data_IF_147110633045
#
_entry.id   IF_147110633045
#
_cell.length_a   1.000
_cell.length_b   1.000
_cell.length_c   1.000
_cell.angle_alpha   90.00
_cell.angle_beta   90.00
_cell.angle_gamma   90.00
#
_symmetry.space_group_name_H-M   'P 1'
#
loop_
_entity.id
_entity.type
_entity.pdbx_description
1 polymer ?
#
# COMPACT_ATOMS: atom_id res chain seq x y z
N UNK A 1 -12.75 -28.45 -58.74
CA UNK A 1 -12.24 -28.47 -57.81
C UNK A 1 -11.45 -28.71 -56.57
N UNK A 2 -10.31 -27.55 -56.27
CA UNK A 2 -9.03 -27.92 -55.60
C UNK A 2 -9.15 -26.75 -54.46
N UNK A 3 -8.84 -27.33 -53.21
CA UNK A 3 -9.48 -27.00 -51.84
C UNK A 3 -8.81 -25.82 -51.53
N UNK A 4 -9.07 -24.54 -51.62
CA UNK A 4 -8.83 -23.67 -50.99
C UNK A 4 -9.25 -23.03 -49.67
N UNK A 5 -9.30 -23.81 -48.99
CA UNK A 5 -10.23 -23.80 -47.71
C UNK A 5 -9.05 -23.37 -46.41
N UNK A 6 -7.75 -23.95 -46.37
CA UNK A 6 -6.99 -24.55 -45.82
C UNK A 6 -6.51 -23.64 -45.02
N UNK A 7 -6.33 -22.18 -45.38
CA UNK A 7 -5.60 -21.21 -45.24
C UNK A 7 -5.87 -20.13 -43.84
N UNK A 8 -7.47 -20.26 -43.49
CA UNK A 8 -7.92 -18.88 -42.95
C UNK A 8 -7.96 -19.69 -41.49
N UNK A 9 -7.57 -20.92 -40.75
CA UNK A 9 -7.74 -21.21 -40.05
C UNK A 9 -6.45 -21.29 -39.20
N UNK A 10 -5.07 -20.72 -39.31
CA UNK A 10 -4.69 -20.23 -38.21
C UNK A 10 -4.46 -19.14 -37.76
N UNK A 11 -5.69 -17.81 -38.13
CA UNK A 11 -4.96 -16.69 -37.68
C UNK A 11 -5.90 -16.04 -37.00
N UNK A 12 -7.23 -17.01 -36.08
CA UNK A 12 -7.73 -16.93 -35.08
C UNK A 12 -7.53 -17.44 -33.79
N UNK A 13 -6.15 -17.95 -33.95
CA UNK A 13 -5.71 -18.77 -32.58
C UNK A 13 -4.60 -17.65 -31.61
N UNK A 14 -4.72 -16.56 -32.38
CA UNK A 14 -3.56 -15.83 -31.96
C UNK A 14 -4.16 -14.44 -30.67
N UNK A 15 -5.20 -14.39 -30.71
CA UNK A 15 -6.23 -13.26 -30.32
C UNK A 15 -6.19 -13.51 -28.54
N UNK A 16 -6.01 -14.20 -27.64
CA UNK A 16 -6.43 -15.19 -26.44
C UNK A 16 -5.25 -14.97 -25.32
N UNK A 17 -3.94 -14.04 -25.93
CA UNK A 17 -2.64 -14.36 -25.15
C UNK A 17 -2.63 -13.11 -23.90
N UNK A 18 -3.43 -12.56 -23.70
CA UNK A 18 -3.40 -11.42 -22.76
C UNK A 18 -4.09 -11.70 -21.37
N UNK A 19 -2.93 -12.75 -20.70
CA UNK A 19 -2.97 -13.41 -19.47
C UNK A 19 -2.72 -12.56 -18.11
N UNK A 20 -1.85 -11.85 -18.78
CA UNK A 20 -0.87 -10.57 -18.23
C UNK A 20 -1.16 -9.63 -17.74
N UNK A 21 -1.32 -9.02 -16.38
CA UNK A 21 -1.66 -7.56 -16.10
C UNK A 21 -1.00 -6.22 -16.71
N UNK A 22 -1.53 -6.23 -17.23
CA UNK A 22 -1.10 -4.47 -18.02
C UNK A 22 0.06 -3.58 -17.07
N UNK A 23 0.93 -3.89 -16.69
CA UNK A 23 2.35 -3.02 -15.90
C UNK A 23 2.74 -2.32 -17.20
N UNK A 24 2.90 -0.80 -16.37
CA UNK A 24 3.46 -0.19 -16.80
C UNK A 24 4.88 -0.17 -17.28
N UNK A 25 5.62 -0.15 -18.31
CA UNK A 25 7.29 -0.83 -18.57
C UNK A 25 7.69 0.74 -18.53
N UNK A 26 6.92 2.19 -18.30
CA UNK A 26 7.71 3.33 -18.59
C UNK A 26 8.19 3.76 -16.57
N UNK A 27 9.52 4.31 -16.72
CA UNK A 27 10.58 4.35 -16.03
C UNK A 27 9.13 5.64 -14.81
N UNK A 28 8.75 5.55 -13.55
CA UNK A 28 7.87 6.51 -13.15
C UNK A 28 8.66 6.66 -11.88
N UNK A 29 7.90 7.62 -11.11
CA UNK A 29 8.83 7.99 -9.75
C UNK A 29 7.91 7.13 -8.15
N UNK A 30 8.63 7.12 -7.28
CA UNK A 30 7.88 5.99 -5.82
C UNK A 30 6.53 6.74 -5.58
N UNK A 31 5.39 5.71 -5.33
CA UNK A 31 4.48 5.73 -4.33
C UNK A 31 4.67 5.73 -2.62
N UNK A 32 4.02 6.07 -2.28
CA UNK A 32 3.77 6.75 -0.94
C UNK A 32 2.84 5.78 -0.48
N UNK A 33 3.35 4.45 0.70
CA UNK A 33 2.66 3.58 1.30
C UNK A 33 2.51 4.58 3.12
N UNK A 34 1.74 5.39 3.50
CA UNK A 34 1.68 5.57 5.00
C UNK A 34 0.55 4.99 5.57
N UNK A 35 1.88 3.88 6.57
CA UNK A 35 1.39 3.30 7.35
C UNK A 35 0.79 3.59 8.84
N UNK A 36 -0.22 4.17 9.11
CA UNK A 36 -0.53 5.09 10.44
C UNK A 36 -0.91 4.01 11.52
N UNK A 37 -0.03 4.15 12.39
CA UNK A 37 -0.58 3.46 14.15
C UNK A 37 -1.90 3.75 14.95
N UNK A 38 -2.52 3.76 15.23
CA UNK A 38 -3.94 4.24 15.86
C UNK A 38 -4.69 3.36 16.55
N UNK A 39 -5.76 3.26 17.32
CA UNK A 39 -6.50 3.00 18.01
C UNK A 39 -7.56 3.70 18.49
N UNK A 40 -9.07 2.65 18.29
CA UNK A 40 -10.61 3.47 18.59
C UNK A 40 -10.74 3.88 20.29
N UNK A 41 -9.34 4.44 20.91
CA UNK A 41 -9.61 4.94 22.14
C UNK A 41 -8.61 6.14 22.26
N UNK A 42 -7.79 5.94 20.96
CA UNK A 42 -6.66 7.31 20.68
C UNK A 42 -7.19 8.56 20.32
N UNK A 43 -7.38 9.76 21.34
CA UNK A 43 -7.84 11.07 21.23
C UNK A 43 -7.47 11.95 19.87
N UNK A 44 -5.96 11.87 19.70
CA UNK A 44 -5.42 12.54 19.12
C UNK A 44 -5.28 11.74 17.67
N UNK A 45 -5.69 10.60 17.68
CA UNK A 45 -5.48 9.84 15.95
C UNK A 45 -6.52 10.59 15.22
N UNK A 46 -7.69 11.21 15.22
CA UNK A 46 -8.78 12.13 14.50
C UNK A 46 -7.66 12.86 13.31
N UNK A 47 -6.38 13.58 14.67
CA UNK A 47 -5.95 14.43 13.86
C UNK A 47 -5.00 13.74 12.98
N UNK A 48 -4.74 12.75 13.10
CA UNK A 48 -3.38 11.95 12.28
C UNK A 48 -4.33 12.01 10.89
N UNK A 49 -5.43 11.34 10.85
CA UNK A 49 -6.27 10.86 9.89
C UNK A 49 -6.69 11.63 8.72
N UNK A 50 -6.87 12.91 9.48
CA UNK A 50 -7.12 14.58 8.53
C UNK A 50 -5.40 14.85 7.95
N UNK A 51 -4.59 14.51 8.41
CA UNK A 51 -3.40 14.84 7.98
C UNK A 51 -3.00 14.11 7.24
N UNK A 52 -3.20 12.80 7.09
CA UNK A 52 -3.04 11.55 6.41
C UNK A 52 -3.95 11.79 5.04
N UNK A 53 -5.32 12.08 5.24
CA UNK A 53 -5.78 12.11 4.36
C UNK A 53 -5.52 14.10 3.15
N UNK A 54 -5.15 14.80 3.86
CA UNK A 54 -4.61 15.64 3.06
C UNK A 54 -3.26 15.66 2.26
N UNK A 55 -2.71 14.75 2.58
CA UNK A 55 -1.43 14.48 1.98
C UNK A 55 -2.06 13.38 1.08
N UNK A 56 -2.81 12.13 0.94
CA UNK A 56 -3.60 11.49 -0.14
C UNK A 56 -3.95 12.62 -1.10
N UNK A 57 -4.83 13.49 -0.46
CA UNK A 57 -5.45 14.18 -1.79
C UNK A 57 -4.74 15.48 -2.32
N UNK A 58 -3.90 15.48 -1.77
CA UNK A 58 -2.66 16.61 -2.48
C UNK A 58 -1.66 15.66 -3.43
N UNK A 59 -1.75 14.16 -3.39
CA UNK A 59 -0.88 13.88 -4.38
C UNK A 59 -1.95 12.33 -5.24
N UNK A 60 -2.70 12.97 -5.88
CA UNK A 60 -3.61 11.97 -5.90
C UNK A 60 -3.45 10.83 -7.18
N UNK A 61 -3.54 9.01 -6.26
CA UNK A 61 -2.93 8.31 -7.15
C UNK A 61 -1.55 7.42 -6.75
N UNK A 62 -0.72 8.86 -5.57
CA UNK A 62 0.18 8.31 -5.71
C UNK A 62 0.92 8.02 -4.15
N UNK A 63 -0.27 7.66 -3.45
CA UNK A 63 -0.49 8.12 -1.55
C UNK A 63 -1.35 7.12 -1.46
N UNK A 64 -0.99 5.84 -0.32
CA UNK A 64 -1.85 4.48 -0.42
C UNK A 64 -1.85 5.05 1.10
N UNK A 65 -2.89 4.91 2.01
CA UNK A 65 -3.08 5.51 3.31
C UNK A 65 -3.43 3.35 3.68
N UNK A 66 -2.40 3.13 5.13
CA UNK A 66 -3.17 1.87 5.95
C UNK A 66 -2.87 1.96 7.39
N UNK A 67 -4.33 2.41 7.71
CA UNK A 67 -4.55 2.26 9.03
C UNK A 67 -4.33 1.26 9.75
N UNK A 68 -3.23 1.11 10.98
CA UNK A 68 -3.19 0.16 11.53
C UNK A 68 -3.35 0.36 13.02
N UNK A 69 -4.79 -0.54 13.55
CA UNK A 69 -5.27 -0.43 14.66
C UNK A 69 -4.30 -1.54 15.82
N UNK A 70 -3.53 -0.72 16.52
CA UNK A 70 -2.61 -1.53 17.40
C UNK A 70 -1.73 -1.16 18.61
N UNK A 71 -1.59 -1.56 19.65
CA UNK A 71 -1.11 -1.11 21.34
C UNK A 71 -2.21 -0.89 21.96
N UNK A 72 -2.30 0.05 23.21
CA UNK A 72 -3.00 0.43 23.63
C UNK A 72 -3.98 0.61 23.66
N UNK A 73 -4.09 1.59 22.86
CA UNK A 73 -5.40 2.57 22.28
C UNK A 73 -6.14 1.99 21.32
N UNK A 74 -6.00 0.02 21.14
CA UNK A 74 -7.09 -0.56 19.89
C UNK A 74 -7.65 -1.36 20.76
N UNK A 75 -7.36 -2.10 21.81
CA UNK A 75 -8.24 -3.21 22.19
C UNK A 75 -9.69 -2.69 22.78
N UNK A 76 -10.57 -2.79 22.35
CA UNK A 76 -12.14 -2.63 21.76
C UNK A 76 -12.60 -3.09 23.49
N UNK A 77 -13.48 -2.29 24.14
CA UNK A 77 -14.51 -2.33 25.22
C UNK A 77 -15.59 -3.48 24.75
N UNK A 78 -16.35 -4.35 25.70
CA UNK A 78 -17.50 -4.69 25.39
C UNK A 78 -18.45 -4.05 24.69
N UNK A 79 -18.56 -4.79 23.51
CA UNK A 79 -19.71 -3.83 22.41
C UNK A 79 -19.48 -3.03 21.20
N UNK A 80 -17.92 -3.16 21.15
CA UNK A 80 -16.94 -2.32 20.18
C UNK A 80 -16.51 -3.11 19.22
N UNK A 81 -16.83 -2.55 18.09
CA UNK A 81 -15.76 -3.17 16.83
C UNK A 81 -14.23 -3.47 17.35
N UNK A 82 -14.04 -4.90 16.80
CA UNK A 82 -12.46 -5.22 16.63
C UNK A 82 -11.61 -4.51 15.69
N UNK A 83 -10.92 -3.80 15.08
CA UNK A 83 -10.40 -2.91 14.07
C UNK A 83 -8.87 -3.98 14.06
N UNK A 84 -8.58 -4.71 15.20
CA UNK A 84 -6.86 -4.87 15.18
C UNK A 84 -6.70 -6.37 14.19
N UNK A 85 -5.43 -6.18 13.32
CA UNK A 85 -5.34 -6.92 12.26
C UNK A 85 -3.85 -7.84 12.99
N UNK A 86 -4.01 -8.58 14.16
CA UNK A 86 -2.98 -8.96 15.13
C UNK A 86 -2.82 -10.67 14.94
N UNK A 87 -1.82 -10.61 14.44
CA UNK A 87 -0.44 -10.19 15.27
C UNK A 87 -0.04 -9.49 14.07
N UNK A 88 -0.31 -9.10 12.83
CA UNK A 88 0.55 -8.68 11.75
C UNK A 88 0.17 -7.47 12.19
N UNK A 89 -0.15 -6.58 13.16
CA UNK A 89 -0.52 -4.91 13.10
C UNK A 89 0.41 -4.81 14.38
N UNK A 90 0.29 -5.25 15.32
CA UNK A 90 1.29 -5.22 16.25
C UNK A 90 3.03 -6.21 15.66
N UNK A 91 3.23 -6.40 14.43
CA UNK A 91 4.27 -6.63 13.94
C UNK A 91 5.04 -5.60 13.97
N UNK A 92 4.37 -4.95 12.83
CA UNK A 92 5.09 -3.70 11.93
C UNK A 92 4.42 -2.83 12.72
N UNK A 93 3.73 -2.62 14.07
CA UNK A 93 4.65 -1.89 15.30
C UNK A 93 5.60 -2.03 15.48
N UNK A 94 6.24 -3.38 16.09
CA UNK A 94 7.12 -3.62 16.69
C UNK A 94 8.63 -3.16 16.07
N UNK A 95 8.48 -3.39 14.88
CA UNK A 95 9.58 -2.94 13.79
C UNK A 95 9.81 -1.50 13.65
N UNK A 96 9.16 -0.43 13.65
CA UNK A 96 9.18 0.86 13.29
C UNK A 96 9.66 1.50 14.59
N UNK A 97 10.19 0.65 15.99
CA UNK A 97 10.39 1.43 17.16
C UNK A 97 9.19 2.08 17.42
N UNK A 98 7.75 2.17 17.60
CA UNK A 98 6.67 3.15 17.90
C UNK A 98 6.86 3.52 19.30
N UNK A 99 6.82 4.59 19.85
CA UNK A 99 6.99 5.09 21.78
C UNK A 99 5.75 5.97 21.47
N UNK A 100 4.93 6.25 20.88
CA UNK A 100 3.50 7.01 20.83
C UNK A 100 3.19 7.10 19.56
N UNK A 101 1.37 7.58 19.92
CA UNK A 101 0.84 7.69 19.29
C UNK A 101 -0.09 9.40 18.93
N UNK A 102 -0.19 9.61 17.66
CA UNK A 102 -0.19 8.97 16.40
C UNK A 102 0.69 9.46 15.92
N UNK A 103 1.20 7.91 15.29
CA UNK A 103 2.71 7.91 14.70
C UNK A 103 2.56 6.73 13.16
N UNK A 104 2.71 7.24 12.62
CA UNK A 104 3.01 6.27 11.32
C UNK A 104 4.76 6.04 10.46
N UNK A 105 4.61 5.03 9.42
CA UNK A 105 5.74 5.15 8.88
C UNK A 105 5.43 5.50 7.28
N UNK A 106 6.47 5.98 6.53
CA UNK A 106 6.18 6.31 5.49
C UNK A 106 7.44 5.53 4.67
N UNK A 107 6.81 4.37 3.63
CA UNK A 107 7.64 3.16 2.92
C UNK A 107 8.53 2.38 4.23
N UNK A 108 7.84 2.65 5.45
CA UNK A 108 9.08 1.71 6.11
C UNK A 108 10.18 2.55 6.07
N UNK A 109 10.83 3.74 5.38
CA UNK A 109 11.82 4.18 5.45
C UNK A 109 12.40 4.60 6.50
N UNK A 110 13.66 4.56 6.49
CA UNK A 110 14.13 5.45 8.14
C UNK A 110 14.58 6.56 7.51
N UNK A 111 13.91 8.04 8.16
CA UNK A 111 14.26 9.10 7.86
C UNK A 111 14.97 9.55 9.46
N UNK A 112 16.13 9.65 8.78
CA UNK A 112 17.02 10.09 9.81
C UNK A 112 17.00 11.70 10.43
N UNK A 113 17.14 11.58 11.85
CA UNK A 113 16.45 12.49 12.63
C UNK A 113 14.95 12.76 12.95
N UNK A 114 14.46 12.50 12.15
CA UNK A 114 13.11 12.35 12.32
C UNK A 114 11.99 11.78 12.90
N UNK A 115 12.45 9.87 12.90
CA UNK A 115 11.94 8.63 13.38
C UNK A 115 12.13 9.02 14.74
N UNK A 116 10.80 8.13 15.50
CA UNK A 116 10.67 8.08 17.03
C UNK A 116 11.42 6.73 17.09
N UNK A 117 12.87 6.93 18.94
CA UNK A 117 13.27 5.93 19.36
C UNK A 117 14.21 5.63 17.67
N UNK A 118 15.21 6.69 17.27
CA UNK A 118 15.63 6.06 15.73
C UNK A 118 14.94 5.11 14.76
N UNK A 119 13.90 4.83 14.94
CA UNK A 119 13.08 3.83 13.87
C UNK A 119 12.16 4.66 12.91
N UNK A 120 11.34 3.64 12.45
CA UNK A 120 10.65 4.40 10.89
C UNK A 120 9.32 5.11 11.42
N UNK A 121 8.91 4.50 12.65
CA UNK A 121 7.64 5.33 13.13
C UNK A 121 7.88 6.97 13.36
N UNK A 122 6.86 8.34 12.92
CA UNK A 122 7.46 9.33 13.02
C UNK A 122 6.08 9.87 13.50
N UNK A 123 6.09 11.32 13.97
CA UNK A 123 4.86 12.16 14.07
C UNK A 123 3.92 12.51 12.85
N UNK A 124 2.63 12.35 12.89
CA UNK A 124 2.26 13.49 12.23
C UNK A 124 2.34 14.29 11.32
N UNK A 125 3.21 15.31 12.03
CA UNK A 125 3.68 16.80 11.54
C UNK A 125 4.82 16.26 10.54
N UNK A 126 5.30 15.03 10.49
CA UNK A 126 6.22 14.61 9.13
C UNK A 126 5.76 13.91 8.17
N UNK A 127 5.20 13.37 8.09
CA UNK A 127 4.47 12.78 6.84
C UNK A 127 4.31 13.22 5.58
N UNK A 128 4.02 14.74 5.13
CA UNK A 128 3.67 15.32 4.13
C UNK A 128 5.42 15.49 3.43
N UNK A 129 6.51 15.87 4.49
CA UNK A 129 7.40 15.92 4.32
C UNK A 129 7.96 15.04 3.91
N UNK A 130 8.58 14.04 4.50
CA UNK A 130 9.09 12.67 4.49
C UNK A 130 8.36 11.95 3.25
N UNK A 131 7.17 11.82 2.95
CA UNK A 131 6.07 11.47 1.60
C UNK A 131 6.91 11.98 0.35
N UNK A 132 6.70 13.49 0.59
CA UNK A 132 7.27 14.44 -0.71
C UNK A 132 8.82 13.92 -0.90
N UNK A 133 9.69 13.49 -0.14
CA UNK A 133 10.82 13.30 -0.39
C UNK A 133 10.87 11.97 -1.11
N UNK A 134 9.91 11.11 -1.26
CA UNK A 134 9.72 9.40 -1.62
C UNK A 134 8.95 9.57 -3.15
N UNK A 135 7.88 10.99 -3.27
CA UNK A 135 7.77 10.86 -4.27
C UNK A 135 8.40 11.48 -5.17
N UNK A 136 9.65 12.25 -5.06
CA UNK A 136 10.32 12.98 -5.73
C UNK A 136 11.59 11.96 -6.34
N UNK A 137 11.78 10.53 -5.53
CA UNK A 137 12.68 10.03 -5.88
C UNK A 137 12.49 9.13 -7.49
N UNK A 138 12.82 8.15 -8.02
CA UNK A 138 12.53 7.40 -9.21
C UNK A 138 12.83 6.19 -8.29
N UNK A 139 11.42 4.94 -8.71
CA UNK A 139 10.99 3.61 -8.87
C UNK A 139 12.01 2.64 -9.64
N UNK A 140 12.41 1.81 -8.79
CA UNK A 140 13.33 0.60 -9.32
C UNK A 140 12.24 0.02 -10.38
N UNK A 141 10.85 0.21 -9.50
CA UNK A 141 9.90 -1.18 -10.05
C UNK A 141 8.21 -0.65 -10.27
N UNK A 142 7.96 -0.71 -11.52
CA UNK A 142 6.05 -0.85 -11.47
C UNK A 142 5.76 -1.58 -11.07
N UNK A 143 4.26 -1.66 -10.87
CA UNK A 143 3.98 -2.76 -9.80
C UNK A 143 2.42 -2.86 -10.29
N UNK A 144 1.77 -3.53 -11.36
CA UNK A 144 -0.06 -3.79 -11.14
C UNK A 144 -0.45 -4.96 -10.41
N UNK A 145 -1.85 -4.70 -9.93
CA UNK A 145 -2.33 -5.64 -9.31
C UNK A 145 -3.72 -5.95 -9.15
N UNK A 146 -4.09 -6.64 -9.77
CA UNK A 146 -5.48 -7.07 -9.89
C UNK A 146 -5.93 -8.03 -8.36
N UNK A 147 -7.53 -8.05 -8.36
CA UNK A 147 -8.09 -8.70 -6.74
C UNK A 147 -9.20 -9.11 -7.26
N UNK A 148 -9.38 -10.56 -7.19
CA UNK A 148 -10.80 -11.18 -7.30
C UNK A 148 -11.40 -11.57 -5.99
N UNK A 149 -12.27 -11.33 -5.05
CA UNK A 149 -12.68 -12.15 -3.74
C UNK A 149 -13.88 -12.82 -4.18
N UNK A 150 -13.93 -14.28 -4.04
CA UNK A 150 -15.80 -14.92 -3.90
C UNK A 150 -15.64 -14.81 -2.74
N UNK A 151 -16.96 -14.21 -2.41
CA UNK A 151 -17.95 -14.03 -1.30
C UNK A 151 -18.03 -15.09 -0.88
N UNK A 152 -18.70 -16.37 -1.82
CA UNK A 152 -19.28 -17.35 -1.03
C UNK A 152 -18.09 -18.19 -0.57
N UNK A 153 -17.22 -18.68 -0.89
CA UNK A 153 -16.02 -19.31 -0.65
C UNK A 153 -14.82 -18.60 0.39
N UNK A 154 -15.03 -17.22 0.31
CA UNK A 154 -13.93 -16.36 1.30
C UNK A 154 -12.49 -16.13 0.75
N UNK A 155 -12.50 -16.70 -0.84
CA UNK A 155 -11.05 -16.86 -1.08
C UNK A 155 -10.59 -15.24 -2.25
N UNK A 156 -10.01 -14.97 -1.30
CA UNK A 156 -9.00 -13.79 -2.29
C UNK A 156 -8.06 -13.95 -3.11
N UNK A 157 -8.16 -13.96 -4.16
CA UNK A 157 -7.28 -13.82 -5.37
C UNK A 157 -6.28 -13.28 -5.98
N UNK A 158 -5.16 -12.33 -5.69
CA UNK A 158 -4.10 -11.44 -6.18
C UNK A 158 -3.77 -11.70 -6.98
N UNK A 159 -3.38 -11.46 -8.50
CA UNK A 159 -2.64 -11.17 -9.62
C UNK A 159 -1.53 -10.39 -9.31
N UNK A 160 -0.43 -10.47 -9.23
CA UNK A 160 0.54 -9.21 -9.13
C UNK A 160 1.57 -9.37 -10.08
N UNK A 161 2.31 -8.33 -10.52
CA UNK A 161 3.25 -7.78 -11.72
C UNK A 161 3.83 -7.06 -11.37
N UNK A 162 5.06 -7.17 -11.72
CA UNK A 162 6.48 -6.34 -11.07
C UNK A 162 7.29 -6.14 -12.75
N UNK A 163 7.02 -4.81 -12.67
CA UNK A 163 8.35 -4.48 -14.10
C UNK A 163 9.68 -3.76 -13.79
N UNK A 164 10.67 -4.02 -13.78
CA UNK A 164 11.54 -3.57 -13.08
C UNK A 164 12.49 -2.27 -14.28
N UNK A 165 12.11 -1.15 -14.17
CA UNK A 165 12.31 -0.43 -14.89
C UNK A 165 14.48 0.10 -14.88
N UNK A 166 14.97 -0.07 -13.70
CA UNK A 166 16.51 0.26 -13.41
C UNK A 166 17.33 -0.79 -14.09
N UNK A 167 18.37 -1.18 -14.12
CA UNK A 167 19.21 -1.74 -14.26
C UNK A 167 19.89 -2.56 -12.92
#
# INVERSE_FOLDING_TARGET
MKKLFTLIFPVFLVSSLFAQLPVSTIPENKNVVLEEFTGIHCGYCPDGHLLAQQFHDANPGDVMLVNIHTGSYATPSVGEPDFRADPLGSTIAGQSSLSGYPAGTINRHLFPGVGQSGGTAMSRGSWASSGGQMLAQPSCVNVAADASLDISTRVLSVDVEAYYTDN
#
